data_IF_887703542655
#
_entry.id   IF_887703542655
#
_cell.length_a   1.000
_cell.length_b   1.000
_cell.length_c   1.000
_cell.angle_alpha   90.00
_cell.angle_beta   90.00
_cell.angle_gamma   90.00
#
_symmetry.space_group_name_H-M   'P 1'
#
loop_
_entity.id
_entity.type
_entity.pdbx_description
1 polymer ?
#
# COMPACT_ATOMS: atom_id res chain seq x y z
N UNK A 1 -1.01 -9.20 2.24
CA UNK A 1 -0.48 -9.83 0.81
C UNK A 1 -0.15 -9.14 -0.33
N UNK A 2 -1.07 -8.04 -0.61
CA UNK A 2 -0.54 -6.43 -1.71
C UNK A 2 0.41 -6.30 -1.44
N UNK A 3 0.73 -5.36 -0.09
CA UNK A 3 2.01 -4.91 -0.79
C UNK A 3 3.02 -5.82 -1.09
N UNK A 4 3.12 -6.66 -0.30
CA UNK A 4 4.53 -7.83 -0.28
C UNK A 4 4.72 -8.81 -1.76
N UNK A 5 3.29 -8.75 -2.57
CA UNK A 5 3.61 -8.75 -3.99
C UNK A 5 4.30 -8.12 -4.88
N UNK A 6 3.51 -6.76 -4.53
CA UNK A 6 4.11 -5.81 -5.52
C UNK A 6 5.52 -5.26 -5.02
N UNK A 7 6.03 -5.09 -3.83
CA UNK A 7 7.19 -4.78 -3.59
C UNK A 7 8.29 -6.07 -3.94
N UNK A 8 7.97 -7.46 -3.53
CA UNK A 8 8.97 -8.37 -4.36
C UNK A 8 8.93 -8.78 -5.88
N UNK A 9 7.97 -8.55 -6.25
CA UNK A 9 7.18 -9.06 -7.91
C UNK A 9 7.02 -8.33 -8.84
N UNK A 10 6.43 -6.89 -8.63
CA UNK A 10 6.01 -5.88 -9.64
C UNK A 10 7.10 -4.59 -9.45
N UNK A 11 7.05 -3.96 -8.54
CA UNK A 11 8.08 -2.88 -8.76
C UNK A 11 9.70 -3.19 -8.80
N UNK A 12 10.44 -4.08 -8.96
CA UNK A 12 11.71 -4.64 -9.90
C UNK A 12 11.74 -4.98 -11.03
N UNK A 13 10.40 -5.11 -11.37
CA UNK A 13 10.27 -4.75 -13.20
C UNK A 13 10.13 -3.65 -13.59
N UNK A 14 8.82 -2.89 -12.83
CA UNK A 14 8.63 -1.80 -13.42
C UNK A 14 9.66 -0.69 -12.96
N UNK A 15 10.63 -0.69 -11.72
CA UNK A 15 11.62 -0.10 -11.99
C UNK A 15 13.29 -0.42 -13.07
N UNK A 16 12.68 -1.05 -13.99
CA UNK A 16 13.36 -1.54 -14.88
C UNK A 16 13.15 -0.26 -16.62
N UNK A 17 11.98 0.35 -16.40
CA UNK A 17 11.69 1.51 -17.14
C UNK A 17 10.97 2.86 -16.75
N UNK A 18 10.74 2.43 -15.23
CA UNK A 18 9.95 3.75 -14.61
C UNK A 18 11.11 4.15 -13.52
N UNK A 19 11.65 5.38 -13.71
CA UNK A 19 12.72 5.65 -12.75
C UNK A 19 12.09 5.94 -10.77
N UNK A 20 11.20 6.30 -11.07
CA UNK A 20 10.03 6.34 -10.01
C UNK A 20 10.27 5.16 -8.89
N UNK A 21 9.83 4.11 -9.59
CA UNK A 21 10.02 2.60 -8.48
C UNK A 21 11.77 2.52 -8.86
N UNK A 22 12.80 3.23 -9.09
CA UNK A 22 14.53 2.96 -8.98
C UNK A 22 15.05 3.79 -6.93
N UNK A 23 14.19 4.58 -6.89
CA UNK A 23 14.87 5.49 -5.79
C UNK A 23 13.83 5.77 -4.69
N UNK A 24 13.58 5.20 -3.93
CA UNK A 24 12.87 5.42 -2.39
C UNK A 24 11.73 5.79 -2.70
N UNK A 25 10.84 4.89 -3.58
CA UNK A 25 9.14 4.94 -3.49
C UNK A 25 8.34 5.50 -2.11
N UNK A 26 7.79 6.75 -2.50
CA UNK A 26 6.88 7.32 -1.63
C UNK A 26 5.75 6.14 -1.37
N UNK A 27 5.58 5.13 -2.14
CA UNK A 27 4.42 3.84 -1.74
C UNK A 27 4.84 2.92 -1.16
N UNK A 28 6.35 2.35 -1.16
CA UNK A 28 7.24 1.71 -0.07
C UNK A 28 6.82 2.16 1.45
N UNK A 29 7.36 3.80 1.39
CA UNK A 29 7.23 4.51 2.39
C UNK A 29 5.23 4.68 2.96
N UNK A 30 4.44 5.22 2.42
CA UNK A 30 3.06 4.79 2.40
C UNK A 30 2.25 2.98 2.93
N UNK A 31 3.16 2.27 2.07
CA UNK A 31 3.01 0.82 2.70
C UNK A 31 3.32 0.41 3.87
N UNK A 32 4.61 1.08 4.39
CA UNK A 32 5.57 0.79 6.03
C UNK A 32 4.42 1.80 7.06
N UNK A 33 3.87 2.51 6.55
CA UNK A 33 2.80 3.68 7.58
C UNK A 33 1.49 2.79 7.67
N UNK A 34 1.11 2.36 6.34
CA UNK A 34 -0.29 1.47 6.49
C UNK A 34 -0.24 0.37 7.51
N UNK A 35 1.00 -0.57 7.38
CA UNK A 35 0.90 -1.71 8.31
C UNK A 35 1.15 -1.47 9.58
N UNK A 36 2.21 -0.57 9.83
CA UNK A 36 1.92 -0.10 11.26
C UNK A 36 0.85 0.58 11.65
N UNK A 37 -0.05 0.97 11.27
CA UNK A 37 -1.33 1.37 11.62
C UNK A 37 -2.08 0.37 11.96
N UNK A 38 -2.60 -0.40 10.89
CA UNK A 38 -2.56 -2.30 10.88
C UNK A 38 -2.19 -2.65 12.01
N UNK A 39 -0.76 -3.22 12.33
CA UNK A 39 -0.52 -3.69 13.47
C UNK A 39 -1.03 -3.48 14.79
N UNK A 40 -0.92 -2.01 14.90
CA UNK A 40 -1.28 -1.21 16.51
C UNK A 40 -3.22 -1.88 16.10
N UNK A 41 -3.87 -1.70 15.12
CA UNK A 41 -5.07 -1.63 15.21
C UNK A 41 -5.70 -3.27 15.48
N UNK A 42 -4.48 -4.20 14.75
CA UNK A 42 -4.88 -5.76 15.23
C UNK A 42 -4.60 -6.28 16.29
N UNK A 43 -4.10 -5.23 17.24
CA UNK A 43 -3.37 -5.54 18.93
C UNK A 43 -4.73 -5.15 19.54
N UNK A 44 -5.14 -3.84 19.53
CA UNK A 44 -6.23 -3.60 20.07
C UNK A 44 -7.41 -4.70 19.87
N UNK A 45 -8.08 -4.79 19.18
CA UNK A 45 -9.05 -6.04 18.33
C UNK A 45 -9.03 -7.25 19.20
N UNK A 46 -7.41 -7.72 19.21
CA UNK A 46 -6.83 -8.77 19.49
C UNK A 46 -7.33 -9.06 21.41
N UNK A 47 -6.60 -7.60 21.87
CA UNK A 47 -7.05 -7.72 23.43
C UNK A 47 -8.58 -7.36 23.76
N UNK A 48 -9.33 -6.90 23.08
CA UNK A 48 -10.90 -6.55 23.37
C UNK A 48 -11.14 -8.21 22.64
N UNK A 49 -10.96 -8.69 21.81
CA UNK A 49 -11.33 -10.11 21.63
C UNK A 49 -10.74 -11.09 23.21
N UNK A 50 -9.84 -10.97 23.67
CA UNK A 50 -9.23 -11.94 25.19
C UNK A 50 -9.62 -11.32 25.94
N UNK A 51 -10.74 -9.98 26.09
CA UNK A 51 -11.50 -9.14 27.56
C UNK A 51 -10.34 -8.80 27.84
N UNK A 52 -9.13 -8.08 27.48
CA UNK A 52 -8.00 -7.27 28.35
C UNK A 52 -8.13 -5.91 27.79
N UNK A 53 -9.36 -5.33 26.80
CA UNK A 53 -10.07 -4.36 27.05
C UNK A 53 -11.03 -4.68 26.35
N UNK A 54 -11.84 -2.88 26.88
CA UNK A 54 -13.40 -3.16 26.45
C UNK A 54 -13.51 -2.26 24.74
N UNK A 55 -14.22 -3.04 23.62
CA UNK A 55 -14.77 -2.31 22.91
C UNK A 55 -15.21 -1.25 22.07
N UNK A 56 -14.49 0.07 22.37
CA UNK A 56 -14.99 1.04 22.26
C UNK A 56 -14.85 2.08 20.77
N UNK A 57 -16.10 2.26 20.22
CA UNK A 57 -15.66 2.82 18.88
C UNK A 57 -15.04 4.10 18.81
N UNK A 58 -14.99 4.60 20.06
CA UNK A 58 -13.97 6.17 19.38
C UNK A 58 -12.55 5.37 19.68
N UNK A 59 -12.13 4.84 20.12
CA UNK A 59 -10.76 3.92 20.09
C UNK A 59 -10.85 3.29 18.61
N UNK A 60 -11.35 2.38 18.11
CA UNK A 60 -11.78 2.01 16.74
C UNK A 60 -11.51 3.10 15.51
N UNK A 61 -12.10 4.17 16.12
CA UNK A 61 -12.28 4.99 14.83
C UNK A 61 -10.37 5.76 14.90
N UNK A 62 -10.35 6.28 16.37
CA UNK A 62 -8.73 7.11 16.45
C UNK A 62 -7.55 5.88 15.49
N UNK A 63 -7.70 4.67 16.08
CA UNK A 63 -6.86 3.79 15.67
C UNK A 63 -6.53 3.68 13.65
N UNK A 64 -8.36 3.96 13.37
CA UNK A 64 -8.54 3.60 11.43
C UNK A 64 -8.06 5.58 11.31
N UNK A 65 -8.21 6.50 11.92
CA UNK A 65 -7.67 7.45 11.50
C UNK A 65 -6.19 7.72 11.33
N UNK A 66 -5.98 7.13 12.22
CA UNK A 66 -4.34 7.20 12.70
C UNK A 66 -3.19 6.52 11.32
N UNK A 67 -3.92 5.98 10.05
CA UNK A 67 -3.49 5.54 8.69
C UNK A 67 -4.41 6.04 8.09
N UNK A 68 -5.75 6.40 8.26
CA UNK A 68 -6.80 6.15 7.07
C UNK A 68 -6.39 7.57 5.89
N UNK A 69 -5.70 8.44 6.47
CA UNK A 69 -5.13 9.53 5.60
C UNK A 69 -3.95 9.04 4.67
N UNK A 70 -3.27 8.35 5.10
CA UNK A 70 -1.87 7.50 4.28
C UNK A 70 -2.45 6.65 3.13
N UNK A 71 -3.52 5.57 3.69
CA UNK A 71 -4.09 4.43 3.18
C UNK A 71 -4.55 5.51 1.38
N UNK A 72 -5.52 6.44 1.58
CA UNK A 72 -6.06 7.23 0.69
C UNK A 72 -5.01 8.12 -0.88
N UNK A 73 -4.18 8.35 0.30
CA UNK A 73 -3.00 8.66 0.01
C UNK A 73 -2.74 7.88 -1.26
N UNK A 74 -2.04 6.68 -0.65
CA UNK A 74 -1.41 5.83 -1.27
C UNK A 74 -2.26 4.99 -2.26
N UNK A 75 -3.40 4.47 -2.26
CA UNK A 75 -4.82 4.12 -3.59
C UNK A 75 -4.71 4.61 -4.76
N UNK A 76 -4.78 6.30 -4.52
CA UNK A 76 -4.80 7.75 -5.18
C UNK A 76 -3.28 7.63 -6.02
N UNK A 77 -2.09 7.70 -5.34
CA UNK A 77 -0.60 7.32 -5.95
C UNK A 77 -0.35 6.53 -6.96
N UNK A 78 -1.15 4.97 -6.54
CA UNK A 78 -0.99 3.66 -7.28
C UNK A 78 -1.47 3.96 -8.43
N UNK A 79 -3.23 4.56 -8.38
CA UNK A 79 -3.98 4.61 -9.57
C UNK A 79 -3.12 5.76 -10.67
N UNK A 80 -2.97 6.81 -10.61
CA UNK A 80 -1.64 7.98 -10.83
C UNK A 80 -0.63 7.23 -11.48
N UNK A 81 -0.03 6.53 -10.59
CA UNK A 81 1.39 6.25 -11.25
C UNK A 81 1.22 4.62 -11.95
N UNK A 82 0.05 3.89 -12.28
CA UNK A 82 0.44 2.43 -12.41
C UNK A 82 -1.03 2.92 -13.54
N UNK A 83 -2.02 4.01 -14.00
CA UNK A 83 -2.77 4.18 -14.28
C UNK A 83 -2.54 3.73 -16.40
N UNK A 84 -3.39 3.22 -16.70
CA UNK A 84 -2.73 3.53 -18.34
C UNK A 84 -2.54 4.79 -19.34
N UNK A 85 -2.39 5.97 -18.48
CA UNK A 85 -1.59 7.23 -19.37
C UNK A 85 -0.33 6.96 -18.63
N UNK A 86 0.04 6.64 -17.54
CA UNK A 86 1.59 6.65 -17.08
C UNK A 86 1.89 5.36 -17.72
N UNK A 87 1.70 4.16 -17.71
CA UNK A 87 2.36 3.19 -18.40
C UNK A 87 2.31 3.13 -19.81
N UNK A 88 1.54 3.96 -20.33
CA UNK A 88 1.99 4.10 -21.64
C UNK A 88 2.80 4.61 -22.36
N UNK A 89 3.33 5.88 -21.44
CA UNK A 89 4.89 6.15 -21.44
C UNK A 89 6.54 5.56 -21.76
N UNK A 90 5.94 4.50 -20.95
CA UNK A 90 7.40 3.17 -20.77
C UNK A 90 7.24 2.02 -21.53
N UNK A 91 6.03 1.61 -21.64
CA UNK A 91 5.67 0.16 -21.61
C UNK A 91 4.85 -0.14 -23.02
N UNK A 92 5.05 -0.61 -24.16
CA UNK A 92 4.03 -1.04 -25.44
C UNK A 92 3.04 -2.21 -25.20
N UNK A 93 1.94 -2.14 -26.05
CA UNK A 93 1.03 -3.27 -25.73
C UNK A 93 1.34 -4.63 -25.82
N UNK A 94 2.53 -4.70 -26.38
CA UNK A 94 3.24 -6.01 -26.55
C UNK A 94 4.11 -6.70 -25.42
N UNK A 95 4.57 -5.85 -24.54
CA UNK A 95 5.34 -5.85 -23.10
C UNK A 95 4.27 -6.09 -22.05
N UNK A 96 3.10 -5.10 -21.86
CA UNK A 96 1.91 -5.10 -20.72
C UNK A 96 1.60 -6.64 -20.60
N UNK A 97 1.48 -7.83 -21.41
CA UNK A 97 0.91 -8.82 -20.79
C UNK A 97 1.44 -9.78 -20.11
N UNK A 98 3.36 -9.08 -20.30
CA UNK A 98 4.72 -9.85 -19.66
C UNK A 98 4.59 -9.48 -18.24
N UNK A 99 4.07 -8.37 -18.28
CA UNK A 99 4.27 -7.89 -16.72
C UNK A 99 3.60 -8.61 -15.53
N UNK A 100 4.37 -8.84 -14.35
CA UNK A 100 3.68 -9.58 -13.43
C UNK A 100 2.91 -9.01 -12.16
N UNK A 101 1.28 -8.43 -12.82
CA UNK A 101 0.34 -8.10 -11.99
C UNK A 101 -1.38 -8.95 -12.10
#
# INVERSE_FOLDING_TARGET
MHHNIEERHIFPVLAKKMPEFKKELDLLKQHKQIHAGLDKFEAYLSDCRLGRADLERGEVKRLMDGFGEVLWAHLDDEVRTLGAENMRRYWTLEEMPRLPM
#
